data_IF_207940054979
#
_entry.id   IF_207940054979
#
_cell.length_a   1.000
_cell.length_b   1.000
_cell.length_c   1.000
_cell.angle_alpha   90.00
_cell.angle_beta   90.00
_cell.angle_gamma   90.00
#
_symmetry.space_group_name_H-M   'P 1'
#
loop_
_entity.id
_entity.type
_entity.pdbx_description
1 polymer ?
#
# COMPACT_ATOMS: atom_id res chain seq x y z
N UNK A 1 -30.04 25.55 19.50
CA UNK A 1 -29.67 24.65 17.98
C UNK A 1 -29.09 24.79 17.21
N UNK A 2 -27.89 26.12 17.75
CA UNK A 2 -26.69 25.83 16.55
C UNK A 2 -25.54 25.40 17.19
N UNK A 3 -25.68 24.79 18.86
CA UNK A 3 -24.68 23.89 19.72
C UNK A 3 -24.44 22.18 19.47
N UNK A 4 -25.63 21.85 18.85
CA UNK A 4 -26.17 20.61 18.23
C UNK A 4 -25.50 19.89 16.94
N UNK A 5 -25.22 21.64 16.20
CA UNK A 5 -24.74 21.11 15.05
C UNK A 5 -22.78 20.79 14.86
N UNK A 6 -22.69 21.55 16.05
CA UNK A 6 -21.26 21.54 16.19
C UNK A 6 -20.75 19.79 16.43
N UNK A 7 -21.14 19.78 17.52
CA UNK A 7 -20.43 18.24 18.33
C UNK A 7 -20.68 17.35 17.39
N UNK A 8 -21.99 17.47 15.89
CA UNK A 8 -22.21 16.28 15.13
C UNK A 8 -20.47 16.22 14.53
N UNK A 9 -20.70 17.58 13.94
CA UNK A 9 -18.94 17.80 13.26
C UNK A 9 -17.39 17.05 13.76
N UNK A 10 -17.33 17.14 14.98
CA UNK A 10 -16.12 16.68 15.56
C UNK A 10 -16.11 15.09 15.66
N UNK A 11 -17.29 14.49 15.49
CA UNK A 11 -17.26 12.91 15.70
C UNK A 11 -16.85 12.05 14.47
N UNK A 12 -17.28 12.90 13.60
CA UNK A 12 -16.74 12.31 12.09
C UNK A 12 -15.43 12.54 11.70
N UNK A 13 -14.76 12.92 12.02
CA UNK A 13 -13.12 12.66 11.70
C UNK A 13 -12.57 12.13 12.71
N UNK A 14 -12.83 11.16 13.72
CA UNK A 14 -12.02 10.69 14.50
C UNK A 14 -12.21 8.83 14.27
N UNK A 15 -12.97 8.34 13.09
CA UNK A 15 -13.00 7.16 12.49
C UNK A 15 -11.90 6.54 11.06
N UNK A 16 -11.37 7.77 10.76
CA UNK A 16 -10.32 7.10 9.97
C UNK A 16 -9.47 5.36 10.15
N UNK A 17 -10.10 4.77 10.11
CA UNK A 17 -9.04 3.64 10.15
C UNK A 17 -8.56 3.44 8.62
N UNK A 18 -7.10 2.90 8.89
CA UNK A 18 -6.70 2.70 7.52
C UNK A 18 -7.24 1.06 6.41
N UNK A 19 -7.74 2.15 5.56
CA UNK A 19 -8.31 0.96 4.63
C UNK A 19 -7.10 0.25 4.12
N UNK A 20 -6.93 -1.22 4.67
CA UNK A 20 -5.69 -2.03 3.95
C UNK A 20 -6.62 -2.51 2.48
N UNK A 21 -6.03 -2.37 1.26
CA UNK A 21 -6.47 -2.48 0.30
C UNK A 21 -6.40 -4.29 0.12
N UNK A 22 -5.43 -5.19 0.81
CA UNK A 22 -4.99 -6.31 0.91
C UNK A 22 -4.73 -6.40 2.48
N UNK A 23 -4.71 -8.01 2.62
CA UNK A 23 -4.35 -8.74 4.01
C UNK A 23 -3.52 -9.48 3.89
N UNK A 24 -1.89 -9.17 4.41
CA UNK A 24 -1.40 -10.19 4.37
C UNK A 24 -1.49 -11.24 4.67
N UNK A 25 -1.21 -12.29 3.74
CA UNK A 25 -1.09 -13.54 3.65
C UNK A 25 0.59 -14.66 3.71
N UNK A 26 0.45 -15.31 3.87
CA UNK A 26 1.81 -16.25 3.87
C UNK A 26 1.51 -17.98 3.57
N UNK A 27 2.79 -18.31 3.00
CA UNK A 27 2.55 -19.91 2.98
C UNK A 27 2.17 -20.32 1.41
N UNK A 28 1.85 -20.98 0.68
CA UNK A 28 1.44 -21.62 -0.70
C UNK A 28 -0.12 -22.02 -0.67
N UNK A 29 -0.53 -21.86 -1.86
CA UNK A 29 -1.86 -22.48 -2.61
C UNK A 29 -1.21 -23.04 -3.71
N UNK A 30 -2.13 -24.01 -3.05
CA UNK A 30 -2.45 -25.32 -4.24
C UNK A 30 -3.06 -25.06 -4.97
N UNK A 31 -3.13 -25.28 -6.13
CA UNK A 31 -4.73 -24.83 -7.24
C UNK A 31 -5.34 -26.17 -7.20
N UNK A 32 -6.43 -26.76 -7.14
CA UNK A 32 -7.51 -27.65 -7.64
C UNK A 32 -7.90 -27.53 -9.04
N UNK A 33 -8.08 -26.99 -9.40
CA UNK A 33 -8.74 -26.07 -10.73
C UNK A 33 -7.52 -25.47 -11.76
N UNK A 34 -7.95 -25.63 -12.57
CA UNK A 34 -7.35 -24.71 -14.02
C UNK A 34 -7.93 -23.18 -13.33
N UNK A 35 -8.01 -22.38 -13.15
CA UNK A 35 -8.70 -21.19 -13.04
C UNK A 35 -7.98 -19.83 -13.34
N UNK A 36 -8.81 -18.58 -13.98
CA UNK A 36 -8.01 -17.71 -14.14
C UNK A 36 -7.46 -16.59 -13.20
N UNK A 37 -6.31 -16.49 -13.59
CA UNK A 37 -4.90 -15.64 -13.12
C UNK A 37 -4.64 -14.28 -13.23
N UNK A 38 -6.46 -13.38 -12.60
CA UNK A 38 -6.17 -12.18 -13.26
C UNK A 38 -5.03 -11.29 -12.85
N UNK A 39 -4.50 -9.89 -13.58
CA UNK A 39 -3.76 -8.81 -13.18
C UNK A 39 -5.06 -7.69 -12.37
N UNK A 40 -6.47 -8.01 -12.92
CA UNK A 40 -7.36 -6.55 -11.91
C UNK A 40 -8.70 -7.89 -12.17
N UNK A 41 -9.07 -8.08 -11.10
CA UNK A 41 -10.30 -8.83 -10.73
C UNK A 41 -11.49 -7.80 -10.82
N UNK A 42 -11.56 -6.20 -10.65
CA UNK A 42 -12.69 -5.26 -10.82
C UNK A 42 -12.38 -5.13 -12.38
N UNK A 43 -11.32 -5.49 -13.34
CA UNK A 43 -11.58 -5.17 -15.04
C UNK A 43 -11.37 -6.50 -15.41
N UNK A 44 -11.54 -7.44 -14.60
CA UNK A 44 -11.17 -9.02 -15.14
C UNK A 44 -10.30 -8.79 -16.27
N UNK A 45 -9.20 -8.27 -16.16
CA UNK A 45 -8.00 -7.91 -16.83
C UNK A 45 -7.08 -9.46 -16.68
N UNK A 46 -6.71 -9.76 -17.74
CA UNK A 46 -5.78 -11.24 -17.83
C UNK A 46 -5.25 -10.98 -18.97
N UNK A 47 -3.82 -10.18 -18.82
CA UNK A 47 -2.96 -10.46 -19.99
C UNK A 47 -2.10 -11.63 -20.41
N UNK A 48 -2.27 -12.68 -21.39
CA UNK A 48 -1.43 -13.42 -21.55
C UNK A 48 -2.67 -14.80 -21.65
N UNK A 49 -3.69 -14.63 -20.73
CA UNK A 49 -4.70 -15.51 -20.18
C UNK A 49 -4.15 -16.70 -19.20
N UNK A 50 -3.58 -16.06 -18.06
CA UNK A 50 -2.89 -16.96 -17.75
C UNK A 50 -3.76 -17.85 -16.90
N UNK A 51 -3.48 -19.00 -16.50
CA UNK A 51 -4.64 -19.64 -15.86
C UNK A 51 -3.44 -20.98 -14.58
N UNK A 52 -3.96 -21.28 -13.76
CA UNK A 52 -3.11 -21.94 -12.75
C UNK A 52 -3.53 -23.09 -13.50
N UNK A 53 -2.84 -24.04 -12.78
CA UNK A 53 -2.30 -25.53 -13.31
C UNK A 53 -2.87 -26.63 -11.84
N UNK A 54 -3.81 -27.61 -11.56
CA UNK A 54 -4.01 -28.46 -11.16
C UNK A 54 -3.07 -29.13 -10.80
N UNK A 55 -2.81 -29.14 -9.27
CA UNK A 55 -1.82 -29.91 -8.18
C UNK A 55 -0.64 -28.93 -8.68
N UNK A 56 -0.31 -27.86 -9.25
CA UNK A 56 0.41 -26.79 -9.04
C UNK A 56 0.44 -25.76 -7.71
N UNK A 57 1.57 -25.59 -6.73
CA UNK A 57 1.71 -25.12 -5.72
C UNK A 57 2.29 -23.23 -6.14
N UNK A 58 2.16 -22.74 -5.65
CA UNK A 58 1.86 -21.26 -5.81
C UNK A 58 2.37 -20.34 -4.77
N UNK A 59 3.06 -19.54 -4.38
CA UNK A 59 3.83 -18.90 -3.23
C UNK A 59 2.50 -17.95 -3.38
N UNK A 60 2.08 -17.86 -2.07
CA UNK A 60 0.86 -16.34 -1.35
C UNK A 60 1.26 -15.70 -0.72
N UNK A 61 0.86 -14.42 -1.55
CA UNK A 61 1.06 -12.62 -0.70
C UNK A 61 0.44 -12.59 0.34
N UNK A 62 -1.12 -12.75 -0.19
CA UNK A 62 -1.92 -11.78 0.53
C UNK A 62 -3.86 -11.82 -0.10
N UNK A 63 -4.30 -11.58 0.41
CA UNK A 63 -6.22 -12.02 0.60
C UNK A 63 -6.47 -10.44 -0.13
N UNK A 64 -7.48 -10.26 -0.64
CA UNK A 64 -8.08 -9.23 -0.80
C UNK A 64 -8.70 -8.17 0.03
N UNK A 65 -9.80 -8.75 0.84
CA UNK A 65 -10.15 -8.65 1.91
C UNK A 65 -10.19 -9.44 3.09
N UNK A 66 -11.20 -9.03 4.34
CA UNK A 66 -11.16 -10.51 5.15
C UNK A 66 -12.75 -10.85 5.22
N UNK A 67 -13.23 -11.81 4.82
CA UNK A 67 -12.31 -12.94 4.47
C UNK A 67 -12.12 -12.65 3.60
N UNK A 68 -11.35 -13.50 2.77
CA UNK A 68 -10.83 -13.07 1.67
C UNK A 68 -11.73 -14.12 0.18
N UNK A 69 -11.73 -13.22 -0.56
CA UNK A 69 -12.53 -14.00 -2.11
C UNK A 69 -11.72 -14.66 -3.18
N UNK A 70 -10.45 -13.46 -3.43
CA UNK A 70 -9.42 -13.84 -4.31
C UNK A 70 -8.03 -13.86 -3.08
N UNK A 71 -6.87 -14.87 -3.90
CA UNK A 71 -5.71 -14.70 -3.19
C UNK A 71 -4.82 -14.20 -4.45
N UNK A 72 -4.22 -13.44 -4.13
CA UNK A 72 -2.53 -12.54 -4.61
C UNK A 72 -1.58 -13.98 -4.32
N UNK A 73 -1.38 -14.39 -5.45
CA UNK A 73 -0.29 -15.36 -5.74
C UNK A 73 1.15 -14.97 -6.44
N UNK A 74 2.19 -15.44 -6.76
CA UNK A 74 3.54 -15.18 -7.55
C UNK A 74 2.88 -16.34 -8.45
N UNK A 75 2.67 -16.41 -10.19
CA UNK A 75 2.43 -16.89 -11.04
C UNK A 75 3.84 -17.05 -11.99
N UNK A 76 5.00 -17.66 -11.86
CA UNK A 76 6.74 -17.80 -12.63
C UNK A 76 5.91 -17.49 -13.87
N UNK A 77 6.41 -16.44 -14.64
CA UNK A 77 6.90 -16.02 -16.20
C UNK A 77 5.36 -15.34 -16.53
N UNK A 78 4.80 -14.99 -15.74
CA UNK A 78 3.10 -14.35 -16.22
C UNK A 78 3.66 -13.01 -15.88
N UNK A 79 3.14 -11.72 -17.02
CA UNK A 79 3.65 -10.46 -16.84
C UNK A 79 1.95 -9.76 -16.66
N UNK A 80 2.11 -8.94 -15.47
CA UNK A 80 2.83 -9.32 -14.06
C UNK A 80 2.51 -10.53 -13.52
N UNK A 81 3.77 -10.87 -12.92
CA UNK A 81 4.02 -12.78 -12.21
C UNK A 81 2.60 -12.74 -10.60
N UNK A 82 2.49 -11.07 -10.37
CA UNK A 82 1.46 -11.68 -8.94
C UNK A 82 0.18 -11.44 -10.01
N UNK A 83 -0.79 -12.36 -9.16
CA UNK A 83 -2.03 -12.47 -9.99
C UNK A 83 -2.93 -13.03 -9.17
N UNK A 84 -4.59 -12.17 -9.18
CA UNK A 84 -5.27 -12.99 -8.35
C UNK A 84 -6.18 -13.96 -8.35
N UNK A 85 -6.38 -14.84 -7.80
CA UNK A 85 -7.10 -16.20 -8.15
C UNK A 85 -8.34 -16.40 -7.30
N UNK A 86 -9.29 -17.14 -7.70
CA UNK A 86 -10.47 -17.08 -6.81
C UNK A 86 -10.05 -18.17 -5.21
N UNK A 87 -10.25 -18.13 -4.33
CA UNK A 87 -10.41 -19.00 -3.17
C UNK A 87 -11.28 -20.60 -3.65
N UNK A 88 -12.09 -20.02 -4.69
CA UNK A 88 -12.56 -21.91 -4.65
C UNK A 88 -11.52 -22.40 -5.69
N UNK A 89 -10.32 -21.88 -6.13
CA UNK A 89 -9.55 -22.19 -7.31
C UNK A 89 -8.57 -23.63 -6.93
N UNK A 90 -8.48 -23.58 -5.36
CA UNK A 90 -7.32 -24.49 -4.66
C UNK A 90 -7.83 -24.75 -2.90
N UNK A 91 -6.64 -24.75 -2.29
CA UNK A 91 -6.47 -24.76 -0.84
C UNK A 91 -5.70 -23.98 -0.46
N UNK A 92 -5.32 -23.28 0.49
CA UNK A 92 -4.54 -22.79 1.11
C UNK A 92 -4.66 -22.87 2.74
N UNK A 93 -3.30 -23.25 3.40
CA UNK A 93 -3.42 -23.88 4.97
C UNK A 93 -4.16 -22.61 5.55
N UNK A 94 -3.61 -21.01 4.82
CA UNK A 94 -3.75 -19.88 5.94
C UNK A 94 -5.44 -19.33 5.77
N UNK A 95 -6.16 -19.75 4.88
CA UNK A 95 -7.37 -19.82 4.88
C UNK A 95 -8.21 -20.40 6.02
N UNK A 96 -7.46 -21.23 6.41
CA UNK A 96 -8.12 -22.95 7.59
C UNK A 96 -8.18 -21.98 8.83
N UNK A 97 -7.31 -20.82 8.90
CA UNK A 97 -7.05 -20.24 10.14
C UNK A 97 -7.84 -18.70 10.11
N UNK A 98 -8.23 -18.96 9.17
CA UNK A 98 -9.38 -17.61 9.15
C UNK A 98 -10.10 -17.48 9.92
N UNK A 99 -10.64 -18.32 11.37
CA UNK A 99 -10.97 -18.36 12.65
C UNK A 99 -9.73 -18.37 13.49
N UNK A 100 -9.97 -16.15 14.07
CA UNK A 100 -9.37 -16.05 15.33
C UNK A 100 -7.97 -16.27 15.16
N UNK A 101 -7.29 -15.96 13.94
CA UNK A 101 -5.70 -15.87 14.35
C UNK A 101 -5.47 -14.37 14.15
N UNK A 102 -5.90 -13.39 15.50
CA UNK A 102 -4.69 -12.67 15.54
C UNK A 102 -3.38 -13.08 15.69
N UNK A 103 -3.16 -12.22 14.09
CA UNK A 103 -1.55 -12.59 13.65
C UNK A 103 -0.98 -12.39 14.85
N UNK A 104 0.17 -13.77 15.10
CA UNK A 104 1.43 -12.76 16.26
C UNK A 104 1.73 -11.88 15.49
N UNK A 105 2.11 -11.01 15.75
CA UNK A 105 2.53 -9.54 14.80
C UNK A 105 4.16 -10.41 14.53
N UNK A 106 3.99 -10.72 13.12
CA UNK A 106 5.91 -10.48 12.38
C UNK A 106 6.38 -9.89 13.25
N UNK A 107 7.82 -10.56 13.79
CA UNK A 107 8.67 -9.65 14.74
C UNK A 107 8.66 -8.60 14.06
N UNK A 108 8.21 -7.70 15.42
CA UNK A 108 8.21 -6.42 14.64
C UNK A 108 9.95 -5.95 15.10
N UNK A 109 10.33 -5.36 13.91
CA UNK A 109 11.91 -5.07 14.13
C UNK A 109 11.53 -3.86 14.88
N UNK A 110 12.31 -4.30 16.24
CA UNK A 110 11.80 -2.95 17.06
C UNK A 110 13.21 -2.42 16.67
N UNK A 111 13.30 -1.41 15.70
CA UNK A 111 14.09 -0.63 15.39
C UNK A 111 14.00 0.22 16.20
N UNK A 112 14.88 0.71 17.45
CA UNK A 112 15.24 1.30 18.60
C UNK A 112 15.61 2.89 18.12
N UNK A 113 15.32 3.28 17.34
CA UNK A 113 15.71 4.52 16.56
C UNK A 113 14.73 5.19 15.54
N UNK A 114 14.68 6.27 15.78
CA UNK A 114 14.03 7.08 14.89
C UNK A 114 13.57 6.97 13.80
N UNK A 115 12.62 6.48 13.67
CA UNK A 115 12.20 6.34 12.09
C UNK A 115 12.00 7.50 11.24
N UNK A 116 12.45 7.22 9.67
CA UNK A 116 12.73 8.38 8.85
C UNK A 116 11.93 8.52 7.57
N UNK A 117 11.38 9.24 7.15
CA UNK A 117 10.27 9.62 5.99
C UNK A 117 11.46 10.35 4.68
N UNK A 118 11.94 9.64 4.50
CA UNK A 118 12.98 10.08 3.13
C UNK A 118 11.87 10.64 2.28
N UNK A 119 11.31 12.12 1.87
CA UNK A 119 10.54 12.62 1.06
C UNK A 119 11.56 13.20 -0.13
N UNK A 120 11.29 11.97 -1.36
CA UNK A 120 12.36 12.79 -3.32
C UNK A 120 11.06 13.29 -3.77
N UNK A 121 11.70 14.27 -4.43
CA UNK A 121 10.52 15.13 -5.42
C UNK A 121 11.07 14.97 -6.99
N UNK A 122 10.22 14.37 -7.88
CA UNK A 122 10.24 14.40 -9.12
C UNK A 122 10.02 16.17 -9.88
N UNK A 123 11.07 16.90 -9.67
CA UNK A 123 10.58 18.91 -9.94
C UNK A 123 9.51 19.09 -10.83
N UNK A 124 9.45 18.28 -12.18
CA UNK A 124 8.78 18.83 -13.80
C UNK A 124 7.16 18.52 -13.21
N UNK A 125 7.11 17.41 -12.57
CA UNK A 125 5.69 17.10 -12.06
C UNK A 125 5.28 17.76 -10.68
N UNK A 126 5.88 18.40 -10.08
CA UNK A 126 5.68 19.47 -8.61
C UNK A 126 5.37 21.00 -9.39
N UNK A 127 6.14 21.28 -10.41
CA UNK A 127 6.33 22.56 -11.44
C UNK A 127 4.99 22.41 -12.30
N UNK A 128 4.51 21.30 -12.93
CA UNK A 128 3.09 21.50 -13.38
C UNK A 128 2.10 22.11 -12.69
N UNK A 129 1.86 21.41 -11.53
CA UNK A 129 1.21 21.78 -10.76
C UNK A 129 1.29 22.76 -9.26
N UNK A 130 2.43 23.26 -9.64
CA UNK A 130 2.65 24.79 -9.22
C UNK A 130 3.89 25.83 -9.36
N UNK A 131 3.00 25.99 -10.86
CA UNK A 131 4.26 26.78 -11.75
C UNK A 131 4.25 28.06 -11.00
N UNK A 132 3.45 28.63 -9.72
CA UNK A 132 3.93 30.13 -9.78
C UNK A 132 5.13 30.06 -8.86
N UNK A 133 5.65 28.58 -8.29
CA UNK A 133 6.54 28.89 -6.93
C UNK A 133 7.99 29.19 -7.56
N UNK A 134 8.91 29.56 -7.03
CA UNK A 134 9.83 30.53 -7.08
C UNK A 134 10.76 29.38 -8.02
N UNK A 135 10.97 28.29 -7.35
CA UNK A 135 12.14 26.90 -7.66
C UNK A 135 11.46 26.74 -9.48
N UNK A 136 10.21 26.47 -9.95
CA UNK A 136 9.36 26.30 -10.87
C UNK A 136 9.58 27.62 -11.60
N UNK A 137 9.46 28.82 -11.76
CA UNK A 137 9.95 30.00 -12.92
C UNK A 137 11.36 30.09 -13.41
N UNK A 138 12.33 30.14 -12.29
CA UNK A 138 13.48 29.69 -13.54
C UNK A 138 14.16 28.15 -13.61
N UNK A 139 13.32 27.15 -13.90
CA UNK A 139 13.45 25.92 -14.16
C UNK A 139 13.88 25.86 -15.51
N UNK A 140 14.98 25.13 -15.99
CA UNK A 140 15.42 25.35 -17.15
C UNK A 140 15.47 23.38 -17.66
N UNK A 141 14.80 22.94 -18.45
CA UNK A 141 14.76 21.62 -18.70
C UNK A 141 15.98 20.97 -18.70
N UNK A 142 17.32 21.20 -18.60
CA UNK A 142 18.49 20.78 -18.25
C UNK A 142 19.14 20.79 -17.14
N UNK A 143 18.29 21.57 -15.71
CA UNK A 143 18.90 21.92 -14.73
C UNK A 143 18.60 20.22 -14.04
N UNK A 144 19.41 19.83 -12.81
CA UNK A 144 19.74 19.07 -12.39
C UNK A 144 17.97 18.64 -12.01
N UNK A 145 17.75 19.36 -11.34
CA UNK A 145 16.72 19.08 -10.55
C UNK A 145 15.30 18.56 -11.48
N UNK A 146 15.29 19.53 -12.74
CA UNK A 146 14.64 18.89 -14.10
C UNK A 146 14.81 17.39 -14.56
N UNK A 147 15.64 17.15 -14.32
CA UNK A 147 16.39 15.50 -14.67
C UNK A 147 16.77 14.34 -13.74
N UNK A 148 16.78 14.50 -11.97
CA UNK A 148 16.88 14.29 -11.29
C UNK A 148 15.89 14.20 -10.25
N UNK A 149 16.00 13.22 -9.31
CA UNK A 149 15.54 13.02 -8.17
C UNK A 149 15.73 14.20 -7.16
N UNK A 150 14.93 14.91 -6.82
CA UNK A 150 15.87 15.89 -5.69
C UNK A 150 14.97 15.97 -4.50
N UNK A 151 16.11 16.07 -3.23
CA UNK A 151 15.62 15.98 -1.84
C UNK A 151 14.56 16.94 -1.54
N UNK A 152 13.16 16.10 -1.27
CA UNK A 152 12.48 16.81 -0.48
C UNK A 152 12.60 17.37 1.11
N UNK A 153 12.87 16.52 2.02
CA UNK A 153 12.87 16.00 2.88
C UNK A 153 13.64 14.95 3.65
N UNK A 154 14.23 15.24 4.74
CA UNK A 154 14.50 13.97 6.05
C UNK A 154 13.01 13.93 6.92
N UNK A 155 12.68 13.74 7.34
CA UNK A 155 10.98 13.56 8.68
C UNK A 155 11.62 13.09 9.65
N UNK A 156 11.97 12.77 10.66
CA UNK A 156 11.93 12.15 11.83
C UNK A 156 10.43 12.11 11.96
N UNK A 157 9.57 10.66 12.38
CA UNK A 157 8.42 10.13 12.65
C UNK A 157 8.15 10.30 14.29
N UNK A 158 7.23 10.40 14.35
CA UNK A 158 6.89 11.08 15.58
C UNK A 158 6.13 12.08 16.12
N UNK A 159 5.54 12.60 16.79
CA UNK A 159 4.31 14.10 17.34
C UNK A 159 5.37 14.37 18.13
N UNK A 160 6.29 14.01 18.49
CA UNK A 160 7.49 15.01 19.24
C UNK A 160 8.50 15.35 18.73
N UNK A 161 8.52 14.88 17.11
CA UNK A 161 9.76 15.03 16.45
C UNK A 161 9.29 16.14 15.21
N UNK A 162 8.36 16.77 15.13
CA UNK A 162 8.37 18.06 14.82
C UNK A 162 8.55 19.43 15.70
N UNK A 163 9.27 20.70 14.90
CA UNK A 163 10.15 21.67 15.39
C UNK A 163 10.41 21.32 17.02
N UNK A 164 11.50 20.65 16.82
CA UNK A 164 12.40 20.59 17.84
C UNK A 164 13.17 21.83 18.45
N UNK A 165 13.56 21.73 19.84
CA UNK A 165 13.95 23.29 19.95
C UNK A 165 13.70 24.48 19.47
N UNK A 166 12.38 24.56 19.59
CA UNK A 166 12.12 25.92 18.95
C UNK A 166 11.08 26.45 20.22
N UNK A 167 10.72 27.77 20.10
CA UNK A 167 10.06 27.88 21.68
C UNK A 167 8.45 27.95 21.53
N UNK A 168 7.50 27.61 22.67
CA UNK A 168 6.26 27.04 22.30
C UNK A 168 5.23 28.39 21.47
N UNK A 169 6.04 29.89 20.78
CA UNK A 169 5.28 30.39 20.75
C UNK A 169 5.80 30.16 19.14
N UNK A 170 6.29 29.92 18.79
CA UNK A 170 6.83 29.50 17.13
C UNK A 170 6.86 27.49 16.97
N UNK A 171 5.78 27.25 17.88
CA UNK A 171 5.65 25.95 17.61
C UNK A 171 3.83 26.01 17.05
#
# INVERSE_FOLDING_TARGET
MKSLRLALSLIAAAIALPAHAEVPLSGNFTADHACPAFQSINRETNPGNVMTRPGTSYELVAGNRTPPTHLWIIVPGAQPERRWVSVDCGTAPALNNTTETTGAPAPQRTYRGTQYILAVNWQPAFCETAPRARECRDQRPNSFEATNFALHGLWPQGRDAEYCDVTNRDR
#
